data_IF_568503665252
#
_entry.id   IF_568503665252
#
_cell.length_a   1.000
_cell.length_b   1.000
_cell.length_c   1.000
_cell.angle_alpha   90.00
_cell.angle_beta   90.00
_cell.angle_gamma   90.00
#
_symmetry.space_group_name_H-M   'P 1'
#
loop_
_entity.id
_entity.type
_entity.pdbx_description
1 polymer ?
#
# COMPACT_ATOMS: atom_id res chain seq x y z
N UNK A 1 -24.68 -22.74 -16.97
CA UNK A 1 -24.30 -22.21 -18.06
C UNK A 1 -23.24 -20.98 -17.74
N UNK A 2 -21.57 -22.08 -18.01
CA UNK A 2 -20.51 -20.95 -17.53
C UNK A 2 -20.18 -19.94 -18.70
N UNK A 3 -20.72 -18.49 -18.73
CA UNK A 3 -20.20 -17.87 -19.24
C UNK A 3 -18.98 -17.56 -19.40
N UNK A 4 -18.05 -18.23 -20.84
CA UNK A 4 -16.55 -17.84 -21.39
C UNK A 4 -16.39 -16.48 -20.97
N UNK A 5 -15.08 -15.65 -20.65
CA UNK A 5 -14.59 -14.88 -20.00
C UNK A 5 -14.03 -14.23 -21.27
N UNK A 6 -14.84 -14.02 -21.89
CA UNK A 6 -14.36 -13.10 -23.25
C UNK A 6 -14.36 -11.76 -23.20
N UNK A 7 -14.38 -11.01 -22.64
CA UNK A 7 -14.28 -9.40 -22.48
C UNK A 7 -13.65 -8.58 -21.28
N UNK A 8 -13.45 -9.51 -20.23
CA UNK A 8 -13.35 -8.70 -18.92
C UNK A 8 -11.82 -8.34 -18.75
N UNK A 9 -11.58 -6.79 -17.84
CA UNK A 9 -10.33 -6.70 -17.80
C UNK A 9 -9.16 -7.44 -17.60
N UNK A 10 -8.30 -7.31 -17.70
CA UNK A 10 -6.68 -8.43 -16.83
C UNK A 10 -6.84 -8.22 -15.96
N UNK A 11 -7.09 -7.23 -15.26
CA UNK A 11 -6.76 -7.07 -13.47
C UNK A 11 -8.36 -7.93 -13.26
N UNK A 12 -9.20 -8.09 -13.60
CA UNK A 12 -10.79 -8.44 -13.08
C UNK A 12 -10.66 -10.12 -13.15
N UNK A 13 -10.06 -10.69 -14.23
CA UNK A 13 -10.05 -11.75 -14.37
C UNK A 13 -8.94 -12.71 -13.26
N UNK A 14 -7.63 -11.88 -13.11
CA UNK A 14 -6.99 -12.27 -12.08
C UNK A 14 -7.89 -12.29 -10.57
N UNK A 15 -8.26 -10.95 -10.39
CA UNK A 15 -8.81 -11.01 -8.78
C UNK A 15 -9.49 -12.39 -9.11
N UNK A 16 -10.68 -12.80 -9.71
CA UNK A 16 -11.53 -13.97 -9.96
C UNK A 16 -10.52 -15.25 -9.54
N UNK A 17 -9.41 -15.51 -9.67
CA UNK A 17 -9.17 -16.58 -9.26
C UNK A 17 -8.07 -16.73 -8.08
N UNK A 18 -7.81 -15.30 -7.99
CA UNK A 18 -7.08 -14.98 -6.59
C UNK A 18 -8.26 -15.61 -5.48
N UNK A 19 -9.81 -14.89 -5.71
CA UNK A 19 -10.67 -15.18 -4.52
C UNK A 19 -11.08 -16.77 -3.90
N UNK A 20 -10.92 -17.64 -5.34
CA UNK A 20 -10.56 -18.98 -5.40
C UNK A 20 -9.71 -19.85 -4.61
N UNK A 21 -8.76 -19.22 -3.73
CA UNK A 21 -7.67 -19.29 -3.13
C UNK A 21 -7.91 -19.91 -1.58
N UNK A 22 -7.81 -20.82 -1.31
CA UNK A 22 -7.92 -21.79 0.13
C UNK A 22 -7.73 -20.35 1.24
N UNK A 23 -8.30 -20.27 2.28
CA UNK A 23 -7.48 -19.73 3.73
C UNK A 23 -6.35 -19.70 3.90
N UNK A 24 -5.70 -21.06 3.84
CA UNK A 24 -4.59 -21.38 4.68
C UNK A 24 -3.44 -20.58 3.20
N UNK A 25 -3.62 -20.82 1.85
CA UNK A 25 -2.70 -19.94 0.75
C UNK A 25 -2.83 -18.46 0.92
N UNK A 26 -3.92 -18.11 1.22
CA UNK A 26 -3.91 -16.50 1.51
C UNK A 26 -3.45 -16.14 2.85
N UNK A 27 -3.45 -17.01 4.04
CA UNK A 27 -2.90 -16.62 5.24
C UNK A 27 -1.10 -16.29 4.94
N UNK A 28 -0.63 -17.58 4.23
CA UNK A 28 0.77 -17.52 3.77
C UNK A 28 1.11 -16.75 2.97
N UNK A 29 0.47 -16.30 1.89
CA UNK A 29 0.98 -14.88 1.12
C UNK A 29 0.37 -13.95 2.10
N UNK A 30 -0.44 -13.38 2.65
CA UNK A 30 -0.38 -12.31 3.26
C UNK A 30 1.03 -12.25 4.51
N UNK A 31 1.35 -13.31 5.08
CA UNK A 31 2.42 -13.21 5.95
C UNK A 31 3.74 -13.05 4.74
N UNK A 32 4.15 -13.70 4.42
CA UNK A 32 4.80 -13.21 3.12
C UNK A 32 5.35 -12.14 2.83
N UNK A 33 4.00 -11.51 2.28
CA UNK A 33 4.31 -9.75 2.03
C UNK A 33 4.29 -8.79 3.41
N UNK A 34 3.38 -9.21 4.50
CA UNK A 34 4.03 -8.50 5.68
C UNK A 34 5.79 -8.80 6.02
N UNK A 35 6.53 -9.51 5.99
CA UNK A 35 7.75 -9.64 6.24
C UNK A 35 8.35 -8.99 4.99
N UNK A 36 8.32 -8.83 3.71
CA UNK A 36 8.99 -8.30 2.52
C UNK A 36 8.49 -6.86 2.76
N UNK A 37 7.11 -6.30 3.26
CA UNK A 37 7.20 -4.46 3.67
C UNK A 37 7.92 -4.43 5.01
N UNK A 38 8.25 -5.24 5.94
CA UNK A 38 8.98 -5.25 7.26
C UNK A 38 10.56 -4.61 6.98
N UNK A 39 10.62 -5.63 5.90
CA UNK A 39 12.38 -5.50 5.36
C UNK A 39 12.08 -4.23 4.90
N UNK A 40 11.51 -4.11 3.39
CA UNK A 40 11.74 -2.80 3.13
C UNK A 40 11.29 -1.32 3.67
N UNK A 41 10.51 -1.56 4.70
CA UNK A 41 10.47 -0.17 5.68
C UNK A 41 11.49 -0.40 6.63
N UNK A 42 12.06 -1.10 7.25
CA UNK A 42 13.33 -1.55 7.79
C UNK A 42 14.73 -0.93 7.05
N UNK A 43 14.51 -0.51 5.50
CA UNK A 43 15.39 -0.17 5.00
C UNK A 43 15.97 1.23 5.16
N UNK A 44 14.70 1.72 5.82
CA UNK A 44 14.75 3.17 6.29
C UNK A 44 15.92 3.71 7.53
N UNK A 45 16.64 2.75 8.03
CA UNK A 45 17.59 2.80 9.13
C UNK A 45 18.81 3.53 8.24
N UNK A 46 19.16 3.30 7.31
CA UNK A 46 20.30 3.23 6.10
C UNK A 46 20.26 4.75 5.51
N UNK A 47 19.03 5.69 6.02
CA UNK A 47 19.23 7.23 5.53
C UNK A 47 19.88 7.09 3.97
N UNK A 48 19.04 8.23 3.29
CA UNK A 48 19.09 8.38 1.58
C UNK A 48 19.01 7.13 0.66
N UNK A 49 19.50 6.50 0.29
CA UNK A 49 18.63 5.10 -0.65
C UNK A 49 17.70 4.08 0.23
N UNK A 50 17.75 4.41 1.79
CA UNK A 50 17.51 3.84 2.50
C UNK A 50 16.12 4.13 2.50
N UNK A 51 15.73 5.57 2.51
CA UNK A 51 14.43 5.54 2.12
C UNK A 51 13.64 5.68 1.16
N UNK A 52 14.53 5.03 -0.15
CA UNK A 52 14.22 4.94 -1.28
C UNK A 52 13.92 3.53 -1.43
N UNK A 53 13.88 2.69 -0.57
CA UNK A 53 13.60 1.52 -0.04
C UNK A 53 12.58 1.52 0.82
N UNK A 54 12.42 2.50 1.76
CA UNK A 54 11.25 2.51 2.87
C UNK A 54 9.78 2.42 1.90
N UNK A 55 10.19 3.55 0.85
CA UNK A 55 8.79 3.46 0.02
C UNK A 55 8.32 1.95 -0.78
N UNK A 56 9.19 1.56 -1.12
CA UNK A 56 8.86 0.30 -1.62
C UNK A 56 7.68 -0.50 -0.49
N UNK A 57 7.98 -0.49 0.87
CA UNK A 57 6.95 -1.31 1.65
C UNK A 57 5.14 -0.79 1.57
N UNK A 58 5.21 0.32 0.83
CA UNK A 58 3.65 0.37 0.08
C UNK A 58 3.19 -0.67 -0.55
N UNK A 59 4.01 -1.22 -1.52
CA UNK A 59 3.71 -2.62 -2.88
C UNK A 59 3.09 -3.29 -1.81
N UNK A 60 4.03 -4.40 -1.26
CA UNK A 60 3.76 -5.98 -0.73
C UNK A 60 2.35 -5.03 0.15
N UNK A 61 1.83 -4.23 1.03
CA UNK A 61 0.77 -4.16 1.42
C UNK A 61 -0.59 -3.64 0.55
N UNK A 62 -0.35 -3.04 -0.67
CA UNK A 62 -1.75 -3.09 -1.47
C UNK A 62 -1.70 -4.42 -2.12
N UNK A 63 -0.64 -4.96 -2.28
CA UNK A 63 -0.92 -6.56 -3.30
C UNK A 63 -1.96 -7.36 -1.80
N UNK A 64 -1.16 -6.94 -0.98
CA UNK A 64 -2.18 -8.08 0.20
C UNK A 64 -3.75 -7.34 0.40
N UNK A 65 -4.14 -6.29 0.14
CA UNK A 65 -5.70 -6.28 0.51
C UNK A 65 -6.17 -6.05 -0.75
N UNK A 66 -5.07 -6.30 -1.78
CA UNK A 66 -5.61 -6.41 -3.23
C UNK A 66 -6.43 -8.30 -3.05
N UNK A 67 -5.74 -9.05 -2.48
CA UNK A 67 -5.71 -10.87 -2.35
C UNK A 67 -7.15 -10.46 -1.57
N UNK A 68 -7.57 -9.70 -0.74
CA UNK A 68 -8.56 -9.68 0.35
C UNK A 68 -8.05 -8.65 1.14
N UNK A 69 -9.19 -7.65 1.46
CA UNK A 69 -9.31 -6.72 2.59
C UNK A 69 -8.70 -7.05 3.72
N UNK A 70 -9.15 -7.80 4.34
CA UNK A 70 -9.17 -8.85 5.55
C UNK A 70 -7.36 -9.15 5.71
N UNK A 71 -6.95 -9.52 4.60
CA UNK A 71 -5.85 -9.75 4.19
C UNK A 71 -4.57 -8.72 4.52
N UNK A 72 -4.75 -8.25 4.09
CA UNK A 72 -4.69 -6.73 3.96
C UNK A 72 -4.24 -5.60 5.48
N UNK A 73 -5.58 -5.64 6.37
CA UNK A 73 -5.57 -5.49 7.48
C UNK A 73 -4.36 -6.18 8.24
N UNK A 74 -4.79 -7.57 8.20
CA UNK A 74 -3.76 -8.40 8.76
C UNK A 74 -2.54 -8.12 8.33
N UNK A 75 -1.75 -7.92 7.35
CA UNK A 75 -0.51 -7.68 7.11
C UNK A 75 -0.30 -6.22 7.52
N UNK A 76 -1.02 -5.63 7.50
CA UNK A 76 -1.02 -4.27 7.94
C UNK A 76 -0.73 -4.19 9.52
N UNK A 77 -1.40 -4.98 10.10
CA UNK A 77 -0.93 -4.86 11.57
C UNK A 77 0.39 -5.92 11.87
N UNK A 78 0.02 -7.05 11.43
CA UNK A 78 1.34 -7.71 11.59
C UNK A 78 2.94 -6.86 11.27
N UNK A 79 2.99 -6.32 10.12
CA UNK A 79 4.03 -4.97 9.46
C UNK A 79 4.34 -4.27 11.46
N UNK A 80 3.09 -3.69 11.28
CA UNK A 80 3.46 -3.17 12.54
C UNK A 80 4.47 -3.84 14.03
N UNK A 81 3.60 -4.82 13.69
CA UNK A 81 4.30 -5.42 15.32
C UNK A 81 5.93 -5.63 14.69
N UNK A 82 5.79 -6.53 13.54
CA UNK A 82 7.49 -6.73 13.11
C UNK A 82 8.48 -5.63 12.94
N UNK A 83 7.78 -4.46 12.94
CA UNK A 83 8.29 -3.17 13.05
C UNK A 83 9.04 -2.66 14.52
N UNK A 84 7.97 -2.91 15.11
CA UNK A 84 7.90 -2.30 16.77
C UNK A 84 8.90 -3.52 17.19
N UNK A 85 9.40 -4.68 16.57
CA UNK A 85 10.41 -5.74 17.19
C UNK A 85 11.98 -5.08 16.65
N UNK A 86 11.61 -4.93 15.40
CA UNK A 86 13.06 -4.56 14.85
C UNK A 86 13.56 -3.13 14.80
N UNK A 87 12.81 -2.03 14.45
CA UNK A 87 12.89 -0.78 14.32
C UNK A 87 12.13 -0.06 14.65
N UNK A 88 11.69 0.32 16.08
CA UNK A 88 10.53 1.23 16.89
C UNK A 88 10.86 2.52 16.24
N UNK A 89 12.00 3.29 15.34
CA UNK A 89 11.54 4.48 14.82
C UNK A 89 10.26 4.63 13.77
N UNK A 90 10.52 3.78 13.07
CA UNK A 90 9.71 3.39 12.16
C UNK A 90 8.11 3.16 12.38
N UNK A 91 7.61 3.14 13.64
CA UNK A 91 6.26 2.93 14.38
C UNK A 91 5.48 4.27 14.46
N UNK A 92 5.92 5.81 13.73
CA UNK A 92 4.88 6.46 13.45
C UNK A 92 4.99 6.60 11.98
N UNK A 93 6.14 6.29 11.07
CA UNK A 93 5.96 6.50 9.54
C UNK A 93 5.34 5.87 9.18
N UNK A 94 5.52 4.54 9.11
CA UNK A 94 4.83 3.55 8.15
C UNK A 94 3.32 3.08 8.84
N UNK A 95 2.65 3.09 10.18
CA UNK A 95 1.30 3.10 10.00
C UNK A 95 0.23 4.38 9.48
N UNK A 96 1.02 5.74 9.69
CA UNK A 96 0.23 6.71 9.43
C UNK A 96 1.09 7.10 7.93
N UNK A 97 1.68 6.70 7.01
CA UNK A 97 2.17 7.12 5.67
C UNK A 97 2.45 5.96 4.42
N UNK A 98 3.14 5.31 4.26
CA UNK A 98 3.64 4.00 3.66
C UNK A 98 2.73 3.21 3.89
N UNK A 99 2.25 2.68 5.19
CA UNK A 99 1.28 1.71 5.39
C UNK A 99 0.11 1.79 5.19
N UNK A 100 -0.41 3.36 5.60
CA UNK A 100 -1.61 3.84 5.72
C UNK A 100 -2.28 3.95 4.05
N UNK A 101 -1.23 4.40 3.04
CA UNK A 101 -1.46 4.75 1.16
C UNK A 101 -1.42 2.91 1.35
N UNK A 102 -0.69 2.12 1.34
CA UNK A 102 -0.91 0.77 1.09
C UNK A 102 -2.56 0.31 1.37
N UNK A 103 -2.48 0.36 2.02
CA UNK A 103 -3.94 -0.23 2.97
C UNK A 103 -4.67 0.13 2.11
N UNK A 104 -5.12 1.73 1.81
CA UNK A 104 -5.90 2.61 1.78
C UNK A 104 -5.91 2.65 -0.22
N UNK A 105 -5.13 2.31 -0.82
CA UNK A 105 -5.10 1.63 -2.12
C UNK A 105 -5.75 0.35 -2.46
N UNK A 106 -4.87 -0.81 -1.83
CA UNK A 106 -5.59 -2.14 -1.89
C UNK A 106 -7.18 -2.22 -1.52
N UNK A 107 -7.71 -1.68 -0.31
CA UNK A 107 -8.84 -1.58 -0.95
C UNK A 107 -9.78 -0.82 -1.43
N UNK A 108 -9.55 0.35 -2.19
CA UNK A 108 -9.71 1.39 -3.00
C UNK A 108 -9.83 0.53 -3.93
N UNK A 109 -8.96 -0.18 -5.10
CA UNK A 109 -9.19 -1.38 -5.91
C UNK A 109 -9.81 -2.63 -5.60
N UNK A 110 -10.20 -2.97 -4.54
CA UNK A 110 -11.51 -3.77 -4.40
C UNK A 110 -13.00 -3.20 -4.00
N UNK A 111 -12.95 -2.24 -3.81
CA UNK A 111 -14.22 -1.19 -3.80
C UNK A 111 -14.47 -0.34 -5.44
N UNK A 112 -13.50 0.40 -5.88
CA UNK A 112 -13.92 0.93 -6.54
C UNK A 112 -13.30 0.47 -8.36
N UNK A 113 -14.00 0.41 -9.43
CA UNK A 113 -13.16 0.35 -10.53
C UNK A 113 -12.55 1.48 -11.49
N UNK A 114 -13.01 2.85 -10.75
CA UNK A 114 -12.48 3.94 -11.54
C UNK A 114 -11.26 4.55 -10.92
N UNK A 115 -10.27 4.88 -11.32
CA UNK A 115 -8.98 5.09 -11.48
C UNK A 115 -8.62 6.58 -10.28
N UNK A 116 -9.19 7.39 -10.88
CA UNK A 116 -9.48 9.28 -10.49
C UNK A 116 -10.08 8.72 -8.77
N UNK A 117 -10.87 7.80 -8.21
CA UNK A 117 -11.29 7.58 -7.14
C UNK A 117 -10.44 6.52 -6.16
N UNK A 118 -9.93 5.62 -6.71
CA UNK A 118 -8.77 5.50 -6.12
C UNK A 118 -8.18 5.74 -5.84
N UNK A 119 -7.08 6.90 -6.72
CA UNK A 119 -5.88 7.70 -6.25
C UNK A 119 -6.36 9.14 -5.55
N UNK A 120 -7.89 9.25 -5.30
CA UNK A 120 -8.44 10.33 -4.17
C UNK A 120 -8.58 10.02 -3.24
N UNK A 121 -9.03 8.80 -2.83
CA UNK A 121 -9.34 7.96 -1.25
C UNK A 121 -7.84 7.44 -0.96
N UNK A 122 -6.63 7.31 -1.78
CA UNK A 122 -5.20 6.56 -1.68
C UNK A 122 -4.31 8.17 -0.88
N UNK A 123 -4.46 9.53 -1.86
CA UNK A 123 -4.27 10.33 -1.66
C UNK A 123 -4.40 11.28 -0.48
N UNK A 124 -6.11 11.46 -0.20
CA UNK A 124 -6.55 11.89 1.28
C UNK A 124 -6.48 10.89 2.12
N UNK A 125 -5.96 9.77 2.09
CA UNK A 125 -5.58 8.62 3.06
C UNK A 125 -4.03 9.17 4.07
N UNK A 126 -2.75 9.35 2.86
CA UNK A 126 -1.99 9.66 2.78
C UNK A 126 -1.96 10.70 3.63
N UNK A 127 -2.22 12.18 3.07
CA UNK A 127 -2.27 13.28 3.69
C UNK A 127 -2.94 13.56 4.64
N UNK A 128 -3.80 13.11 5.29
CA UNK A 128 -4.77 12.60 6.30
C UNK A 128 -3.58 12.53 7.71
N UNK A 129 -2.31 10.94 7.09
CA UNK A 129 -1.54 10.44 7.72
C UNK A 129 -0.55 11.55 7.91
N UNK A 130 0.03 11.94 7.01
CA UNK A 130 0.63 13.11 7.38
C UNK A 130 0.97 14.24 7.81
N UNK A 131 -0.30 14.86 7.87
CA UNK A 131 -1.10 16.37 8.39
C UNK A 131 -1.34 15.26 10.20
N UNK A 132 -1.33 14.20 10.58
CA UNK A 132 -1.64 13.72 11.98
C UNK A 132 -0.58 13.56 12.39
N UNK A 133 0.43 12.77 11.92
CA UNK A 133 2.19 13.15 12.02
C UNK A 133 2.62 14.62 12.76
N UNK A 134 2.36 15.55 11.62
CA UNK A 134 3.21 16.96 12.09
C UNK A 134 2.13 17.62 13.03
N UNK A 135 1.00 17.59 13.09
CA UNK A 135 0.15 18.69 13.91
C UNK A 135 0.11 17.96 15.05
N UNK A 136 -0.42 16.79 15.24
CA UNK A 136 -1.13 15.59 16.44
C UNK A 136 0.41 14.95 17.45
N UNK A 137 0.93 14.59 16.49
CA UNK A 137 2.06 13.81 17.03
C UNK A 137 3.77 14.69 17.33
N UNK A 138 3.50 15.40 16.31
CA UNK A 138 4.84 16.67 16.18
C UNK A 138 5.79 16.14 16.14
N UNK A 139 5.80 15.20 14.94
CA UNK A 139 6.91 14.30 14.85
C UNK A 139 7.18 14.81 13.15
N UNK A 140 8.63 15.72 13.09
CA UNK A 140 9.10 16.14 11.87
C UNK A 140 9.14 15.81 10.92
N UNK A 141 8.19 14.76 10.25
CA UNK A 141 8.08 13.65 8.96
C UNK A 141 9.26 14.67 8.10
N UNK A 142 8.90 16.11 7.50
CA UNK A 142 8.91 16.84 6.79
C UNK A 142 10.49 17.64 6.97
N UNK A 143 10.79 17.25 7.73
CA UNK A 143 12.42 18.41 8.70
C UNK A 143 12.00 19.43 9.56
N UNK A 144 12.53 20.01 10.61
CA UNK A 144 12.17 21.02 11.00
C UNK A 144 12.54 22.07 10.95
N UNK A 145 12.13 22.39 9.35
CA UNK A 145 12.14 23.76 8.92
C UNK A 145 10.07 24.17 8.83
N UNK A 146 9.70 22.95 9.11
CA UNK A 146 7.66 23.33 8.81
C UNK A 146 7.59 23.84 9.92
N UNK A 147 7.08 25.15 10.09
CA UNK A 147 6.51 25.72 11.42
C UNK A 147 5.33 24.79 12.13
N UNK A 148 5.51 24.46 13.45
CA UNK A 148 4.33 23.83 14.04
C UNK A 148 2.81 24.50 14.21
N UNK A 149 2.53 25.07 13.19
CA UNK A 149 1.69 26.27 12.86
C UNK A 149 0.64 25.77 11.84
N UNK A 150 -0.35 25.70 11.98
CA UNK A 150 -1.26 25.19 10.39
C UNK A 150 -1.58 26.34 9.65
N UNK A 151 -0.28 25.75 8.58
CA UNK A 151 -0.38 27.05 7.18
C UNK A 151 -1.21 26.15 6.55
N UNK A 152 -2.30 27.19 5.44
CA UNK A 152 -3.01 26.93 4.95
C UNK A 152 -2.21 26.12 3.22
N UNK A 153 -1.40 27.50 2.26
CA UNK A 153 -0.47 26.35 2.06
C UNK A 153 0.55 25.38 2.16
N UNK A 154 0.66 25.01 2.90
CA UNK A 154 1.55 24.12 3.50
C UNK A 154 0.52 22.80 3.43
N UNK A 155 -0.64 22.72 3.90
CA UNK A 155 -1.67 21.67 3.79
C UNK A 155 -1.68 21.30 2.40
N UNK A 156 -2.11 22.45 1.68
CA UNK A 156 -2.35 22.45 0.40
C UNK A 156 -1.57 21.46 -0.28
N UNK A 157 -0.75 21.50 -0.18
CA UNK A 157 0.82 21.46 -0.94
C UNK A 157 1.40 19.67 -0.55
N UNK A 158 1.05 19.20 0.65
CA UNK A 158 0.84 18.53 1.37
C UNK A 158 -0.43 17.29 0.97
N UNK A 159 -1.58 17.84 0.49
CA UNK A 159 -2.49 17.21 -0.46
C UNK A 159 -2.04 17.49 -1.69
N UNK A 160 -1.49 18.26 -2.59
CA UNK A 160 -1.12 17.91 -3.81
C UNK A 160 -0.32 17.12 -4.47
N UNK A 161 0.63 16.80 -3.37
CA UNK A 161 2.29 15.96 -3.28
C UNK A 161 1.62 14.59 -2.86
N UNK A 162 0.60 14.41 -2.01
CA UNK A 162 0.09 13.49 -1.98
C UNK A 162 -1.02 12.23 -2.67
N UNK A 163 -1.84 13.34 -3.82
CA UNK A 163 -2.67 12.93 -4.96
C UNK A 163 -1.66 12.84 -5.85
N UNK A 164 -0.30 13.38 -6.24
CA UNK A 164 0.59 13.07 -7.18
C UNK A 164 1.26 11.60 -6.68
N UNK A 165 1.71 11.19 -5.33
CA UNK A 165 2.65 9.97 -4.78
C UNK A 165 1.28 8.97 -5.20
N UNK A 166 -0.08 9.01 -5.14
CA UNK A 166 -1.21 8.24 -5.04
C UNK A 166 -1.23 7.43 -5.78
N UNK A 167 -1.29 8.60 -7.44
CA UNK A 167 -1.84 8.63 -8.95
C UNK A 167 -0.30 7.43 -9.34
N UNK A 168 1.13 7.72 -8.88
CA UNK A 168 1.78 7.11 -9.49
C UNK A 168 1.83 5.51 -8.62
N UNK A 169 1.63 5.10 -7.40
CA UNK A 169 1.19 3.93 -6.43
C UNK A 169 -0.24 3.20 -7.01
N UNK A 170 -1.23 3.75 -7.42
CA UNK A 170 -2.19 3.14 -8.28
C UNK A 170 -1.74 2.45 -9.96
N UNK A 171 -0.82 3.36 -10.39
CA UNK A 171 -0.47 2.72 -11.56
C UNK A 171 0.54 1.73 -11.74
N UNK A 172 1.32 1.73 -10.78
CA UNK A 172 2.53 0.57 -10.66
C UNK A 172 1.94 -0.33 -9.65
N UNK A 173 0.73 -0.41 -8.73
CA UNK A 173 0.16 -1.89 -7.94
C UNK A 173 -0.40 -2.15 -9.14
N UNK A 174 -1.47 -1.66 -9.99
CA UNK A 174 -2.15 -2.28 -11.14
C UNK A 174 -1.22 -2.94 -11.74
N UNK A 175 -0.26 -2.77 -12.50
CA UNK A 175 1.06 -3.16 -13.28
C UNK A 175 1.53 -4.55 -12.63
N UNK A 176 1.91 -4.87 -11.31
CA UNK A 176 2.74 -5.48 -10.60
C UNK A 176 1.86 -6.63 -10.43
N UNK A 177 0.57 -6.32 -9.96
CA UNK A 177 -0.82 -7.19 -9.53
C UNK A 177 -0.70 -8.22 -10.94
N UNK A 178 -0.72 -7.28 -12.02
CA UNK A 178 -1.32 -7.82 -13.50
C UNK A 178 0.18 -8.86 -13.57
N UNK A 179 1.40 -8.30 -13.71
CA UNK A 179 2.40 -9.43 -13.83
C UNK A 179 2.31 -10.67 -12.59
N UNK A 180 2.48 -10.31 -11.51
CA UNK A 180 2.81 -11.33 -10.88
C UNK A 180 1.91 -12.73 -11.09
N UNK A 181 0.41 -12.36 -11.18
CA UNK A 181 -0.52 -12.99 -11.37
C UNK A 181 -1.37 -13.61 -12.49
N UNK A 182 -0.67 -12.72 -13.56
CA UNK A 182 -1.20 -13.04 -15.16
C UNK A 182 -0.14 -14.44 -15.94
N UNK A 183 1.14 -14.30 -15.08
CA UNK A 183 2.27 -15.71 -15.88
C UNK A 183 1.98 -16.65 -15.11
N UNK A 184 1.24 -16.64 -14.16
CA UNK A 184 0.83 -17.86 -13.29
C UNK A 184 -0.10 -19.18 -14.41
N UNK A 185 -0.37 -18.23 -15.25
CA UNK A 185 -1.68 -19.39 -16.50
C UNK A 185 -0.81 -20.13 -17.36
N UNK A 186 0.29 -20.02 -17.60
CA UNK A 186 1.03 -20.75 -18.76
C UNK A 186 1.92 -21.91 -18.34
N UNK A 187 1.97 -21.81 -17.00
CA UNK A 187 2.77 -23.30 -16.15
C UNK A 187 1.95 -24.20 -16.07
N UNK A 188 0.65 -24.10 -16.31
CA UNK A 188 -0.32 -25.21 -15.73
C UNK A 188 -0.55 -26.18 -16.85
N UNK A 189 -0.08 -25.88 -18.00
CA UNK A 189 -0.22 -26.83 -18.98
C UNK A 189 0.45 -27.67 -19.87
N UNK A 190 1.61 -28.57 -19.14
CA UNK A 190 2.73 -28.93 -19.87
C UNK A 190 2.76 -30.02 -18.33
#
# INVERSE_FOLDING_TARGET
>A
MKKQPGNLPPFVIVQSRIDGYSRTKKLVLGSILAAIATIFQSAGIFVGIGYAFSILATMPIVLSAMISIHLGIMSYFLTILLLLILQPSEIFVFPFTTGLLGLSLGIAFRWWKNWIAITFFGGVSLAAGILFLLYIVKFPVLGPSVSHTIYVPVVLMILLFSLFYSMVWMGLSKKIFELLFKNRSKRTSH
#
